data_IF_982468447120
#
_entry.id   IF_982468447120
#
_cell.length_a   1.000
_cell.length_b   1.000
_cell.length_c   1.000
_cell.angle_alpha   90.00
_cell.angle_beta   90.00
_cell.angle_gamma   90.00
#
_symmetry.space_group_name_H-M   'P 1'
#
loop_
_entity.id
_entity.type
_entity.pdbx_description
1 polymer ?
#
# COMPACT_ATOMS: atom_id res chain seq x y z
N UNK A 1 -40.46 -1.59 -46.47
CA UNK A 1 -40.06 -0.42 -45.06
C UNK A 1 -39.11 -1.14 -44.62
N UNK A 2 -37.84 -1.33 -44.57
CA UNK A 2 -36.70 -1.44 -43.95
C UNK A 2 -36.54 -1.15 -42.75
N UNK A 3 -36.81 -1.68 -41.89
CA UNK A 3 -36.35 -1.74 -40.08
C UNK A 3 -34.89 -1.83 -40.37
N UNK A 4 -33.54 -0.84 -40.05
CA UNK A 4 -32.76 -0.98 -39.72
C UNK A 4 -32.21 -0.41 -38.35
N UNK A 5 -32.12 -2.05 -37.17
CA UNK A 5 -31.77 -2.05 -36.59
C UNK A 5 -30.22 -2.08 -35.97
N UNK A 6 -30.20 -0.71 -35.17
CA UNK A 6 -28.85 0.34 -35.00
C UNK A 6 -28.24 -1.00 -33.60
N UNK A 7 -27.74 -1.59 -33.70
CA UNK A 7 -26.78 -2.34 -32.69
C UNK A 7 -25.92 -1.53 -31.85
N UNK A 8 -26.06 -0.37 -30.92
CA UNK A 8 -24.76 0.18 -29.92
C UNK A 8 -24.35 -0.98 -29.13
N UNK A 9 -23.10 -0.88 -30.19
CA UNK A 9 -21.75 -1.33 -28.98
C UNK A 9 -21.37 -1.01 -27.65
N UNK A 10 -21.90 -1.08 -26.54
CA UNK A 10 -21.28 -0.49 -25.61
C UNK A 10 -20.17 -0.75 -25.20
N UNK A 11 -18.61 -0.35 -25.50
CA UNK A 11 -17.46 -0.76 -25.31
C UNK A 11 -17.37 -0.61 -23.73
N UNK A 12 -17.76 -1.71 -22.93
CA UNK A 12 -17.27 -1.32 -22.12
C UNK A 12 -15.43 -1.40 -21.42
N UNK A 13 -14.62 -0.34 -21.15
CA UNK A 13 -13.65 -0.25 -20.98
C UNK A 13 -13.63 -0.94 -19.13
N UNK A 14 -12.79 -2.04 -19.14
CA UNK A 14 -12.48 -2.55 -18.10
C UNK A 14 -12.00 -1.19 -17.57
N UNK A 15 -11.83 -0.91 -16.34
CA UNK A 15 -10.92 0.39 -15.85
C UNK A 15 -10.10 -0.53 -14.75
N UNK A 16 -8.94 -1.23 -15.46
CA UNK A 16 -7.55 -1.89 -14.46
C UNK A 16 -7.30 -0.46 -14.10
N UNK A 17 -7.11 -0.51 -12.85
CA UNK A 17 -6.41 0.14 -12.39
C UNK A 17 -4.44 0.28 -12.31
N UNK A 18 -4.24 1.41 -13.15
CA UNK A 18 -2.84 1.00 -14.07
C UNK A 18 -2.06 1.45 -12.78
N UNK A 19 -0.68 1.33 -12.62
CA UNK A 19 0.25 1.23 -11.86
C UNK A 19 0.63 2.58 -12.15
N UNK A 20 0.78 3.64 -11.31
CA UNK A 20 1.26 4.83 -10.91
C UNK A 20 2.30 5.19 -11.90
N UNK A 21 2.76 5.95 -12.78
CA UNK A 21 3.53 6.45 -13.51
C UNK A 21 4.85 6.73 -12.81
N UNK A 22 6.36 6.89 -12.94
CA UNK A 22 7.69 7.74 -12.07
C UNK A 22 7.07 9.01 -12.79
N UNK A 23 7.12 9.84 -11.60
CA UNK A 23 6.87 11.04 -11.87
C UNK A 23 5.48 11.65 -11.48
N UNK A 24 4.67 10.79 -11.20
CA UNK A 24 3.64 10.74 -10.44
C UNK A 24 3.42 11.37 -8.80
N UNK A 25 2.61 12.09 -8.53
CA UNK A 25 2.29 12.81 -7.20
C UNK A 25 2.00 10.97 -6.46
N UNK A 26 2.30 11.35 -5.27
CA UNK A 26 1.43 10.08 -4.34
C UNK A 26 0.24 10.04 -3.88
N UNK A 27 -0.49 9.65 -4.90
CA UNK A 27 -2.04 9.43 -4.90
C UNK A 27 -2.64 9.09 -2.74
N UNK A 28 -3.73 9.05 -3.02
CA UNK A 28 -4.32 8.84 -1.43
C UNK A 28 -3.55 9.32 -0.08
N UNK A 29 -2.77 10.83 -0.72
CA UNK A 29 -2.01 10.95 0.99
C UNK A 29 -2.48 11.75 1.74
N UNK A 30 -3.77 12.13 1.69
CA UNK A 30 -4.73 12.58 2.72
C UNK A 30 -5.39 11.54 3.47
N UNK A 31 -5.26 9.93 3.09
CA UNK A 31 -5.81 8.61 3.54
C UNK A 31 -5.40 8.58 4.66
N UNK A 32 -6.46 8.03 6.12
CA UNK A 32 -6.27 8.12 7.15
C UNK A 32 -5.84 6.12 6.88
N UNK A 33 -4.71 5.86 7.69
CA UNK A 33 -4.27 4.25 7.83
C UNK A 33 -4.76 3.92 9.65
N UNK A 34 -4.91 3.10 9.75
CA UNK A 34 -4.65 2.47 10.96
C UNK A 34 -3.39 1.58 11.26
N UNK A 35 -3.03 2.25 12.22
CA UNK A 35 -1.64 1.22 12.28
C UNK A 35 -1.47 0.02 13.74
N UNK A 36 -0.89 -0.78 13.76
CA UNK A 36 -0.95 -1.85 14.22
C UNK A 36 -0.48 -0.89 16.05
N UNK A 37 -0.44 -0.15 16.34
CA UNK A 37 -0.39 0.63 17.62
C UNK A 37 -1.85 1.14 17.67
N UNK A 38 -2.68 0.86 16.95
CA UNK A 38 -4.04 1.67 17.34
C UNK A 38 -4.50 2.97 16.73
N UNK A 39 -3.36 3.82 16.40
CA UNK A 39 -3.30 5.14 15.88
C UNK A 39 -4.00 5.19 14.18
N UNK A 40 -4.82 6.50 13.95
CA UNK A 40 -4.66 6.65 12.43
C UNK A 40 -4.13 7.63 12.57
N UNK A 41 -3.34 7.39 10.95
CA UNK A 41 -2.62 8.46 10.44
C UNK A 41 -2.89 8.87 9.22
N UNK A 42 -2.57 9.98 8.47
CA UNK A 42 -2.80 10.20 6.93
C UNK A 42 -1.47 9.51 6.22
N UNK A 43 -1.60 8.74 5.34
CA UNK A 43 -0.54 8.64 4.50
C UNK A 43 1.01 9.81 4.80
N UNK A 44 0.69 10.82 4.38
CA UNK A 44 1.33 12.04 3.92
C UNK A 44 1.93 12.15 5.62
N UNK A 45 2.12 11.71 6.28
CA UNK A 45 2.00 11.98 7.85
C UNK A 45 3.25 11.49 8.59
N UNK A 46 3.73 10.24 7.51
CA UNK A 46 4.58 9.31 7.52
C UNK A 46 5.68 9.76 6.83
N UNK A 47 5.68 10.39 5.76
CA UNK A 47 6.46 11.06 5.13
C UNK A 47 7.60 11.81 5.77
N UNK A 48 9.21 11.84 5.71
CA UNK A 48 10.18 12.78 5.93
C UNK A 48 10.31 13.64 5.40
N UNK A 49 11.71 14.32 5.61
CA UNK A 49 12.63 15.75 5.21
C UNK A 49 12.86 14.91 3.39
N UNK A 50 13.15 13.87 3.24
CA UNK A 50 13.75 13.34 2.06
C UNK A 50 12.77 12.29 1.61
N UNK A 51 11.85 12.18 1.81
CA UNK A 51 10.67 11.60 1.14
C UNK A 51 9.37 9.83 1.91
N UNK A 52 9.08 9.38 1.12
CA UNK A 52 8.53 8.41 2.22
C UNK A 52 8.51 6.61 1.22
N UNK A 53 9.08 5.80 1.78
CA UNK A 53 8.70 4.43 1.08
C UNK A 53 7.92 3.65 2.02
N UNK A 54 6.80 3.59 0.69
CA UNK A 54 6.07 2.57 1.20
C UNK A 54 5.70 1.11 0.58
N UNK A 55 5.73 0.74 1.38
CA UNK A 55 5.61 -1.29 0.76
C UNK A 55 3.98 -1.69 1.25
N UNK A 56 3.87 -2.61 0.28
CA UNK A 56 1.96 -3.23 -0.01
C UNK A 56 2.83 -4.30 0.70
N UNK A 57 2.03 -4.73 2.11
CA UNK A 57 2.63 -6.51 2.26
C UNK A 57 1.17 -6.52 2.70
N UNK A 58 1.17 -7.88 3.19
CA UNK A 58 0.61 -8.65 3.91
C UNK A 58 1.23 -9.86 4.99
N UNK A 59 0.68 -10.57 5.94
CA UNK A 59 1.47 -11.50 7.08
C UNK A 59 1.95 -12.76 6.26
N UNK A 60 1.17 -13.33 5.62
CA UNK A 60 0.76 -14.56 4.96
C UNK A 60 1.10 -15.40 3.80
N UNK A 61 1.81 -13.66 2.78
CA UNK A 61 2.45 -13.92 1.44
C UNK A 61 3.65 -14.31 1.06
N UNK A 62 3.92 -15.39 0.71
CA UNK A 62 5.35 -16.51 0.61
C UNK A 62 6.37 -15.41 0.23
N UNK A 63 6.45 -14.46 -0.83
CA UNK A 63 7.38 -13.50 -0.94
C UNK A 63 7.73 -12.26 -0.02
N UNK A 64 6.31 -12.24 0.55
CA UNK A 64 6.63 -10.92 2.08
C UNK A 64 7.14 -11.84 3.31
N UNK A 65 6.93 -13.20 3.25
CA UNK A 65 7.52 -13.87 4.48
C UNK A 65 9.30 -14.05 3.82
N UNK A 66 9.56 -14.10 2.75
CA UNK A 66 10.85 -14.52 2.39
C UNK A 66 11.77 -12.76 2.01
N UNK A 67 11.24 -11.90 2.47
CA UNK A 67 11.71 -10.35 2.51
C UNK A 67 11.55 -9.71 3.83
N UNK A 68 10.05 -10.44 4.41
CA UNK A 68 10.37 -9.18 5.56
C UNK A 68 11.54 -8.98 6.65
N UNK A 69 12.42 -10.16 6.99
CA UNK A 69 13.64 -10.01 7.61
C UNK A 69 14.42 -8.77 7.08
N UNK A 70 13.97 -8.10 5.85
CA UNK A 70 14.84 -6.73 5.50
C UNK A 70 14.31 -5.73 5.65
N UNK A 71 12.97 -5.52 6.08
CA UNK A 71 12.02 -4.57 6.24
C UNK A 71 12.27 -3.85 7.97
N UNK A 72 13.09 -4.65 8.84
CA UNK A 72 13.75 -3.79 9.56
C UNK A 72 14.86 -3.06 9.04
N UNK A 73 15.86 -3.71 8.76
CA UNK A 73 17.13 -3.00 7.80
C UNK A 73 16.99 -2.40 6.92
N UNK A 74 15.90 -1.97 6.35
CA UNK A 74 15.28 -0.86 5.68
C UNK A 74 15.11 0.26 5.92
N UNK A 75 14.01 0.14 7.23
CA UNK A 75 13.62 1.40 7.74
C UNK A 75 14.79 2.01 8.49
N UNK A 76 15.67 1.18 8.90
CA UNK A 76 16.86 1.61 9.59
C UNK A 76 17.38 3.00 8.34
N UNK A 77 17.79 2.44 7.78
CA UNK A 77 18.67 2.84 6.38
C UNK A 77 17.61 4.08 6.00
N UNK A 78 15.95 4.08 5.92
CA UNK A 78 15.13 5.21 5.56
C UNK A 78 15.27 6.35 6.76
N UNK A 79 15.24 5.53 7.77
CA UNK A 79 15.59 6.76 8.95
C UNK A 79 17.02 7.59 9.04
N UNK A 80 17.83 6.75 8.84
CA UNK A 80 19.28 7.57 8.89
C UNK A 80 19.60 8.70 7.67
N UNK A 81 18.92 8.47 6.53
CA UNK A 81 18.48 9.33 5.40
C UNK A 81 17.35 10.27 5.36
N UNK A 82 16.38 10.92 6.68
CA UNK A 82 15.31 11.25 6.50
C UNK A 82 14.06 10.68 5.66
N UNK A 83 13.92 9.69 5.24
CA UNK A 83 13.03 9.02 4.53
C UNK A 83 11.90 8.44 5.59
N UNK A 84 11.03 8.93 4.98
CA UNK A 84 10.08 8.44 6.13
C UNK A 84 9.70 6.37 5.62
N UNK A 85 9.38 5.38 6.10
CA UNK A 85 8.97 4.44 6.05
C UNK A 85 7.65 3.95 6.48
N UNK A 86 6.90 3.49 5.77
CA UNK A 86 5.94 2.56 5.83
C UNK A 86 4.58 1.05 5.62
N UNK A 87 4.60 -0.04 6.24
CA UNK A 87 4.08 -1.09 5.23
C UNK A 87 2.58 -1.16 5.63
N UNK A 88 1.87 -1.29 4.39
CA UNK A 88 0.78 -1.34 4.15
C UNK A 88 0.13 -2.50 3.67
N UNK A 89 -0.60 -3.12 4.81
CA UNK A 89 -1.52 -4.82 4.35
C UNK A 89 -2.84 -4.07 3.83
N UNK A 90 -3.33 -4.70 2.51
CA UNK A 90 -4.12 -4.32 1.53
C UNK A 90 -4.48 -5.35 1.12
N UNK A 91 -4.57 -6.47 1.50
CA UNK A 91 -5.32 -7.93 1.83
C UNK A 91 -6.38 -8.52 1.45
N UNK A 92 -7.48 -7.37 1.51
CA UNK A 92 -8.89 -7.69 2.06
C UNK A 92 -9.45 -8.86 1.85
N UNK A 93 -8.84 -9.64 1.06
CA UNK A 93 -9.89 -11.11 1.19
C UNK A 93 -9.51 -11.57 2.30
N UNK A 94 -8.16 -11.44 3.12
CA UNK A 94 -7.99 -12.61 4.15
C UNK A 94 -8.07 -10.83 5.52
N UNK A 95 -8.91 -9.72 5.54
CA UNK A 95 -8.54 -9.19 6.41
C UNK A 95 -9.56 -9.82 7.85
N UNK A 96 -10.88 -10.39 7.36
CA UNK A 96 -11.60 -11.52 8.25
C UNK A 96 -10.51 -12.61 9.32
N UNK A 97 -9.61 -12.96 8.59
CA UNK A 97 -8.80 -14.50 9.01
C UNK A 97 -7.32 -13.99 9.77
N UNK A 98 -6.50 -14.38 8.60
CA UNK A 98 -5.12 -14.46 8.53
C UNK A 98 -4.52 -13.12 8.39
N UNK A 99 -5.03 -12.07 8.15
CA UNK A 99 -4.26 -10.17 8.07
C UNK A 99 -5.11 -9.71 8.46
N UNK A 100 -6.19 -10.22 9.07
CA UNK A 100 -6.96 -9.30 10.01
C UNK A 100 -6.28 -8.31 11.02
N UNK A 101 -6.80 -6.99 11.50
CA UNK A 101 -5.92 -6.19 12.13
C UNK A 101 -5.44 -6.51 13.61
N UNK A 102 -6.15 -8.00 14.11
CA UNK A 102 -5.62 -8.31 15.60
C UNK A 102 -4.46 -9.27 15.18
N UNK A 103 -4.09 -10.14 13.88
CA UNK A 103 -3.18 -11.09 13.47
C UNK A 103 -2.35 -9.22 12.85
N UNK A 104 -2.07 -8.81 12.34
CA UNK A 104 -1.45 -7.85 12.34
C UNK A 104 -0.54 -7.04 13.06
N UNK A 105 -1.23 -7.21 14.03
CA UNK A 105 -0.44 -6.76 15.71
C UNK A 105 0.23 -7.97 16.20
N UNK A 106 -0.03 -8.83 16.06
CA UNK A 106 0.49 -10.07 16.38
C UNK A 106 1.74 -10.22 15.29
N UNK A 107 1.63 -10.28 14.18
CA UNK A 107 2.91 -10.67 13.09
C UNK A 107 3.68 -9.39 13.44
N UNK A 108 3.00 -7.75 13.53
CA UNK A 108 4.13 -7.10 13.89
C UNK A 108 4.95 -7.32 14.77
N UNK A 109 4.15 -8.05 16.34
CA UNK A 109 5.02 -7.75 17.21
C UNK A 109 6.16 -9.42 17.36
N UNK A 110 5.90 -10.30 16.01
CA UNK A 110 6.75 -11.77 16.20
C UNK A 110 8.16 -11.53 15.70
N UNK A 111 8.09 -10.01 14.30
CA UNK A 111 8.92 -9.77 13.71
C UNK A 111 9.47 -8.98 14.15
N UNK A 112 9.09 -8.53 15.55
CA UNK A 112 10.19 -6.57 16.25
C UNK A 112 9.78 -5.65 15.49
N UNK A 113 8.90 -4.96 14.23
CA UNK A 113 8.97 -4.11 13.61
C UNK A 113 9.02 -3.17 14.03
N UNK A 114 9.72 -2.23 13.88
CA UNK A 114 10.06 -0.78 14.01
C UNK A 114 9.61 0.24 13.26
N UNK A 115 8.41 -0.09 12.66
CA UNK A 115 8.06 0.75 11.20
C UNK A 115 6.39 0.91 11.76
N UNK A 116 5.81 1.62 10.96
CA UNK A 116 4.55 1.58 11.07
C UNK A 116 4.01 0.52 10.26
N UNK A 117 2.67 -0.36 11.09
CA UNK A 117 2.27 -1.09 9.97
C UNK A 117 0.73 -0.74 10.20
N UNK A 118 0.46 -0.86 8.69
CA UNK A 118 -0.91 -0.11 8.64
C UNK A 118 -1.66 -0.70 7.97
N UNK A 119 -3.31 -0.97 8.06
CA UNK A 119 -4.53 -1.68 7.43
C UNK A 119 -4.98 -0.54 6.42
N UNK A 120 -4.51 -0.92 5.03
CA UNK A 120 -5.90 -0.20 4.09
C UNK A 120 -7.03 -1.04 3.98
N UNK A 121 -8.13 -0.41 4.40
CA UNK A 121 -9.36 -0.60 4.55
C UNK A 121 -9.88 -0.84 3.11
N UNK A 122 -10.38 -1.93 2.56
CA UNK A 122 -10.93 -2.35 1.20
C UNK A 122 -10.34 -2.14 -0.01
N UNK A 123 -9.04 -2.06 -0.25
CA UNK A 123 -7.39 -1.63 -0.55
C UNK A 123 -7.91 -0.23 -1.47
N UNK A 124 -8.27 0.85 -0.81
CA UNK A 124 -8.58 2.09 -1.12
C UNK A 124 -7.12 2.46 -1.89
N UNK A 125 -5.88 2.40 -0.91
CA UNK A 125 -4.81 3.18 -1.22
C UNK A 125 -4.11 2.18 -2.82
N UNK A 126 -4.15 0.74 -2.03
CA UNK A 126 -3.43 -0.41 -2.93
C UNK A 126 -4.52 0.23 -4.76
N UNK A 127 -5.34 0.28 -4.51
CA UNK A 127 -6.05 0.69 -6.09
C UNK A 127 -5.64 2.43 -6.68
N UNK A 128 -5.75 2.88 -5.60
CA UNK A 128 -5.00 4.08 -5.96
C UNK A 128 -3.99 4.56 -6.25
N UNK A 129 -2.62 3.41 -6.03
CA UNK A 129 -1.50 3.21 -6.40
C UNK A 129 -0.94 2.34 -7.56
N UNK A 130 -2.59 1.70 -8.17
CA UNK A 130 -2.57 0.30 -9.05
C UNK A 130 -1.49 -1.22 -8.56
N UNK A 131 -1.49 -0.68 -7.01
CA UNK A 131 -0.86 -1.66 -6.76
C UNK A 131 -1.31 -3.45 -6.43
N UNK A 132 -0.92 -4.19 -7.30
CA UNK A 132 -1.32 -5.66 -7.46
C UNK A 132 -0.45 -6.73 -7.05
N UNK A 133 0.35 -6.76 -6.42
CA UNK A 133 1.07 -7.72 -5.47
C UNK A 133 1.82 -7.27 -4.42
N UNK A 134 1.89 -8.27 -3.72
CA UNK A 134 2.83 -8.49 -2.05
C UNK A 134 4.26 -8.91 -2.36
N UNK A 135 5.45 -8.54 -2.44
CA UNK A 135 5.36 -6.99 -1.86
C UNK A 135 5.40 -5.94 -2.61
N UNK A 136 5.36 -5.11 -2.79
CA UNK A 136 5.01 -4.04 -3.96
C UNK A 136 5.52 -2.83 -3.06
N UNK A 137 6.45 -1.95 -4.22
CA UNK A 137 7.50 -0.94 -3.46
C UNK A 137 7.40 0.25 -4.22
N UNK A 138 6.85 1.32 -3.45
CA UNK A 138 6.87 2.85 -3.96
C UNK A 138 7.81 3.56 -3.31
N UNK A 139 9.04 4.47 -3.61
CA UNK A 139 9.57 5.00 -3.25
C UNK A 139 9.49 6.95 -3.79
N UNK A 140 8.66 7.85 -2.75
CA UNK A 140 8.90 9.07 -3.10
C UNK A 140 9.77 10.14 -2.58
N UNK A 141 10.02 10.79 -3.48
CA UNK A 141 11.24 12.19 -3.49
C UNK A 141 10.72 13.05 -2.16
N UNK A 142 11.30 14.26 -1.92
CA UNK A 142 10.58 15.01 -1.31
C UNK A 142 9.88 15.90 -1.49
N UNK A 143 9.31 15.94 -2.57
CA UNK A 143 7.97 17.09 -3.01
C UNK A 143 6.69 15.90 -3.54
N UNK A 144 7.23 14.57 -2.90
CA UNK A 144 5.56 13.55 -3.48
C UNK A 144 5.73 13.53 -4.27
N UNK A 145 6.63 12.72 -5.35
CA UNK A 145 6.95 12.02 -6.45
C UNK A 145 7.46 11.12 -6.78
N UNK A 146 6.66 10.23 -7.20
CA UNK A 146 7.38 8.68 -7.54
C UNK A 146 8.79 8.73 -8.23
#
# INVERSE_FOLDING_TARGET
MIRILTVSIILISGIFAEEISIGSKMPGADYFLKNVDGKESSLSSFKKKNGLLVIFSCNTCPWVIRWQDRYNPISDLCQKNNIGFVSVNSNTRLHNSVDSFDEMIYHAAANDYKFPYTLDKNAKLAKAFGATKTPHVYLFNSVGEL
#
